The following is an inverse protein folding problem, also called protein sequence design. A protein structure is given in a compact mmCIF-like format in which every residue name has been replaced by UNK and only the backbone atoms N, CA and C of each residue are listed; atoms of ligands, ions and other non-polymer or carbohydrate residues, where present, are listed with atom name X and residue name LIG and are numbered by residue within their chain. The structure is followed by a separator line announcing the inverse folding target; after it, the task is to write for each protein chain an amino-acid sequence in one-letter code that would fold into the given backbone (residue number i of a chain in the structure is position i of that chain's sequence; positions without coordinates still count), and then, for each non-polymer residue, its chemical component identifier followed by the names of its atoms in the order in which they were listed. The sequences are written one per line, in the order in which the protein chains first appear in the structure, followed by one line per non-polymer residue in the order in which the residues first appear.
data_IF_341891454609
#
_entry.id   IF_341891454609
#
_cell.length_a   1.000
_cell.length_b   1.000
_cell.length_c   1.000
_cell.angle_alpha   90.00
_cell.angle_beta   90.00
_cell.angle_gamma   90.00
#
_symmetry.space_group_name_H-M   'P 1'
#
loop_
_entity.id
_entity.type
_entity.pdbx_description
1 polymer ?
#
# COMPACT_ATOMS: atom_id res chain seq x y z
N UNK A 1 9.95 -35.18 24.77
CA UNK A 1 9.73 -34.35 24.59
C UNK A 1 8.50 -33.55 23.42
N UNK A 2 8.01 -33.02 24.02
CA UNK A 2 6.60 -32.30 22.86
C UNK A 2 7.43 -31.51 22.01
N UNK A 3 7.32 -31.65 20.56
CA UNK A 3 7.78 -31.05 19.66
C UNK A 3 7.36 -29.36 19.64
N UNK A 4 6.55 -28.93 20.16
CA UNK A 4 6.64 -28.04 21.04
C UNK A 4 7.33 -26.89 21.72
N UNK A 5 7.61 -27.94 22.76
CA UNK A 5 8.38 -27.47 23.51
C UNK A 5 9.93 -27.42 23.32
N UNK A 6 10.34 -27.97 22.25
CA UNK A 6 11.92 -28.06 21.91
C UNK A 6 11.92 -26.69 20.32
N UNK A 7 10.95 -25.96 20.06
CA UNK A 7 10.98 -25.20 19.24
C UNK A 7 10.89 -23.91 19.99
N UNK A 8 10.60 -23.94 21.00
CA UNK A 8 10.40 -22.91 22.37
C UNK A 8 11.64 -22.66 23.19
N UNK A 9 12.38 -24.10 23.68
CA UNK A 9 13.22 -23.99 24.24
C UNK A 9 14.22 -23.05 23.01
N UNK A 10 14.26 -23.97 21.92
CA UNK A 10 15.43 -23.39 20.89
C UNK A 10 15.34 -21.77 20.53
N UNK A 11 14.34 -21.55 20.19
CA UNK A 11 14.11 -20.25 19.97
C UNK A 11 14.89 -19.10 21.77
N UNK A 12 14.23 -19.63 22.50
CA UNK A 12 14.58 -18.85 23.84
C UNK A 12 15.80 -18.83 24.02
N UNK A 13 16.76 -19.80 23.75
CA UNK A 13 18.22 -20.12 23.79
C UNK A 13 18.97 -19.54 22.80
N UNK A 14 18.47 -19.55 21.67
CA UNK A 14 19.10 -18.58 20.62
C UNK A 14 18.80 -16.74 20.86
N UNK A 15 17.56 -16.48 21.30
CA UNK A 15 17.40 -15.48 21.70
C UNK A 15 18.20 -14.74 22.72
N UNK A 16 18.88 -15.58 24.14
CA UNK A 16 19.34 -15.58 25.16
C UNK A 16 20.91 -15.29 24.87
N UNK A 17 21.37 -16.21 23.77
CA UNK A 17 22.79 -15.96 23.04
C UNK A 17 22.98 -14.95 22.42
N UNK A 18 22.02 -14.39 21.86
CA UNK A 18 21.83 -13.05 21.11
C UNK A 18 21.94 -12.16 22.05
N UNK A 19 21.29 -12.00 22.96
CA UNK A 19 20.93 -11.51 23.90
C UNK A 19 22.71 -10.99 24.64
N UNK A 20 22.92 -12.23 25.08
CA UNK A 20 24.20 -11.72 25.44
C UNK A 20 25.71 -11.50 25.08
N UNK A 21 25.24 -12.03 23.85
CA UNK A 21 25.92 -11.35 22.63
C UNK A 21 26.40 -10.02 21.88
N UNK A 22 25.06 -9.38 22.10
CA UNK A 22 24.89 -7.75 21.89
C UNK A 22 25.05 -6.84 23.29
N UNK A 23 25.51 -7.61 24.22
CA UNK A 23 25.56 -6.72 25.62
C UNK A 23 27.21 -6.80 25.74
N UNK A 24 28.06 -8.32 25.44
CA UNK A 24 29.20 -7.90 25.44
C UNK A 24 30.05 -7.13 24.58
N UNK A 25 29.13 -7.21 22.91
CA UNK A 25 29.67 -6.61 22.16
C UNK A 25 29.29 -4.79 22.12
N UNK A 26 28.39 -4.55 23.19
CA UNK A 26 28.22 -3.29 23.69
C UNK A 26 29.02 -2.65 24.14
N UNK A 27 29.61 -3.41 25.30
CA UNK A 27 30.83 -2.94 26.25
C UNK A 27 32.32 -3.15 25.66
N UNK A 28 32.30 -3.32 24.78
CA UNK A 28 33.94 -3.86 23.85
C UNK A 28 33.80 -2.11 22.89
N UNK A 29 34.79 -1.64 23.26
CA UNK A 29 35.29 -0.19 22.60
C UNK A 29 35.40 -0.22 21.10
N UNK A 30 35.68 -1.53 20.66
CA UNK A 30 35.69 -1.80 19.15
C UNK A 30 34.61 -2.12 18.55
N UNK A 31 33.74 -2.48 19.18
CA UNK A 31 32.67 -2.78 18.28
C UNK A 31 31.15 -1.89 18.43
N UNK A 32 31.05 -1.12 19.57
CA UNK A 32 30.49 -0.58 19.76
C UNK A 32 29.87 0.93 18.91
N UNK A 33 30.60 1.21 17.70
CA UNK A 33 29.97 1.95 16.68
C UNK A 33 29.33 1.10 15.66
N UNK A 34 30.06 0.01 15.59
CA UNK A 34 28.77 -1.16 14.62
C UNK A 34 27.63 -1.65 15.06
N UNK A 35 27.74 -1.94 16.88
CA UNK A 35 26.70 -2.33 17.29
C UNK A 35 25.01 -1.18 17.22
N UNK A 36 25.72 0.26 17.42
CA UNK A 36 25.04 0.86 17.42
C UNK A 36 24.22 1.55 15.85
N UNK A 37 25.56 1.68 15.33
CA UNK A 37 25.31 2.14 13.81
C UNK A 37 24.58 0.83 12.79
N UNK A 38 24.74 -0.16 13.38
CA UNK A 38 24.02 -1.45 12.09
C UNK A 38 22.08 -1.39 12.30
N UNK A 39 21.60 -1.31 13.53
CA UNK A 39 20.35 -0.90 13.45
C UNK A 39 19.90 0.35 12.78
N UNK A 40 20.26 1.44 12.75
CA UNK A 40 20.21 2.98 12.14
C UNK A 40 20.35 3.13 11.00
N UNK A 41 21.69 2.40 10.61
CA UNK A 41 21.87 1.87 8.98
C UNK A 41 20.52 1.33 8.50
N UNK A 42 20.46 0.03 8.95
CA UNK A 42 19.48 -0.72 8.38
C UNK A 42 17.97 -0.32 7.96
N UNK A 43 17.20 0.57 9.48
CA UNK A 43 16.35 1.43 9.61
C UNK A 43 16.78 2.21 8.53
N UNK A 44 17.31 3.22 8.03
CA UNK A 44 17.83 4.63 6.89
C UNK A 44 17.38 3.45 5.79
N UNK A 45 18.20 2.34 5.42
CA UNK A 45 18.39 1.59 4.27
C UNK A 45 16.82 1.36 3.94
N UNK A 46 16.07 0.46 5.12
CA UNK A 46 14.62 0.57 4.81
C UNK A 46 13.69 1.69 4.14
N UNK A 47 14.06 2.48 5.06
CA UNK A 47 13.41 4.47 4.37
C UNK A 47 13.70 4.33 3.10
N UNK A 48 14.94 4.86 2.94
CA UNK A 48 15.45 4.74 1.64
C UNK A 48 15.03 3.88 0.51
N UNK A 49 15.41 2.44 0.77
CA UNK A 49 15.04 1.71 0.13
C UNK A 49 13.55 1.91 -0.47
N UNK A 50 12.34 1.91 0.84
CA UNK A 50 11.06 2.31 -0.04
C UNK A 50 11.06 3.49 -0.88
N UNK A 51 11.57 4.78 -0.04
CA UNK A 51 11.58 6.08 -0.95
C UNK A 51 12.14 6.39 -2.27
N UNK A 52 12.97 5.26 -2.34
CA UNK A 52 13.59 4.80 -4.04
C UNK A 52 13.07 4.24 -4.54
N UNK A 53 12.39 3.08 -4.58
CA UNK A 53 11.51 2.22 -5.11
C UNK A 53 10.15 3.26 -5.32
N UNK A 54 9.78 3.95 -4.49
CA UNK A 54 7.95 4.77 -4.94
C UNK A 54 8.98 5.73 -6.19
N UNK A 55 9.80 6.40 -5.69
CA UNK A 55 10.65 7.72 -6.97
C UNK A 55 10.84 6.63 -8.21
N UNK A 56 11.41 5.46 -7.89
CA UNK A 56 11.20 5.15 -9.14
C UNK A 56 10.23 4.31 -10.04
N UNK A 57 9.10 4.50 -9.31
CA UNK A 57 8.01 3.95 -9.89
C UNK A 57 7.16 5.09 -10.63
N UNK A 58 7.47 6.05 -10.33
CA UNK A 58 6.87 7.45 -10.25
C UNK A 58 7.69 7.88 -12.07
N UNK A 59 8.79 7.95 -12.05
CA UNK A 59 9.60 8.00 -12.58
C UNK A 59 9.56 7.06 -14.44
N UNK A 60 8.96 5.67 -13.81
CA UNK A 60 8.64 4.78 -14.90
C UNK A 60 6.90 4.69 -15.53
N UNK A 61 6.19 5.51 -14.72
CA UNK A 61 4.65 5.38 -15.31
C UNK A 61 4.95 6.57 -16.20
N UNK A 62 4.64 6.18 -17.67
CA UNK A 62 4.03 7.17 -18.09
C UNK A 62 2.91 7.33 -18.40
N UNK A 63 2.43 8.73 -18.46
CA UNK A 63 1.11 9.60 -18.25
C UNK A 63 0.00 8.25 -18.47
N UNK A 64 -0.69 7.93 -18.21
CA UNK A 64 -2.01 7.00 -17.75
C UNK A 64 -2.91 7.81 -18.84
N UNK A 65 -3.09 7.07 -19.75
CA UNK A 65 -4.56 7.88 -21.20
C UNK A 65 -5.14 7.67 -20.37
N UNK A 66 -6.06 8.99 -21.24
CA UNK A 66 -7.45 9.50 -20.68
C UNK A 66 -8.62 8.53 -20.09
N UNK A 67 -8.91 8.46 -18.95
CA UNK A 67 -10.06 7.48 -18.46
C UNK A 67 -10.92 8.41 -19.16
N UNK A 68 -11.63 9.01 -19.96
CA UNK A 68 -12.77 9.78 -20.50
C UNK A 68 -13.63 9.02 -21.67
N UNK A 69 -12.71 7.82 -22.21
CA UNK A 69 -13.28 6.86 -23.19
C UNK A 69 -14.52 6.22 -22.37
N UNK A 70 -14.44 5.42 -21.22
CA UNK A 70 -15.36 4.54 -20.66
C UNK A 70 -16.53 5.08 -19.54
N UNK A 71 -16.37 5.73 -19.47
CA UNK A 71 -17.77 6.52 -18.64
C UNK A 71 -18.89 6.94 -19.59
N UNK A 72 -18.69 6.84 -21.07
CA UNK A 72 -19.97 7.46 -21.80
C UNK A 72 -20.90 6.01 -22.49
N UNK A 73 -20.63 4.62 -22.12
CA UNK A 73 -21.11 3.82 -22.62
C UNK A 73 -21.62 2.63 -21.94
N UNK A 74 -22.43 2.98 -21.09
CA UNK A 74 -23.07 1.52 -20.52
C UNK A 74 -24.50 2.23 -20.59
N UNK A 75 -25.01 1.29 -21.65
CA UNK A 75 -26.62 1.39 -22.18
C UNK A 75 -27.93 0.74 -20.80
N UNK A 76 -28.32 1.90 -20.35
CA UNK A 76 -29.77 1.78 -20.05
C UNK A 76 -30.58 3.15 -19.86
N UNK A 77 -31.83 3.09 -20.45
CA UNK A 77 -32.93 4.46 -20.24
C UNK A 77 -33.32 3.82 -19.01
N UNK A 78 -33.03 5.07 -18.09
CA UNK A 78 -34.39 5.35 -16.94
C UNK A 78 -34.78 6.97 -17.25
N UNK A 79 -36.11 6.90 -17.71
CA UNK A 79 -36.69 8.31 -17.55
C UNK A 79 -36.78 9.13 -16.15
N UNK A 80 -36.55 10.30 -16.15
CA UNK A 80 -37.48 11.43 -15.48
C UNK A 80 -36.41 12.10 -14.46
N UNK A 81 -36.20 13.58 -14.40
CA UNK A 81 -36.98 14.43 -13.95
C UNK A 81 -36.07 16.10 -14.23
N UNK A 82 -37.40 16.51 -14.70
CA UNK A 82 -36.31 17.81 -14.56
C UNK A 82 -36.36 18.98 -16.09
N UNK A 83 -38.11 19.46 -16.37
CA UNK A 83 -37.92 21.00 -16.66
C UNK A 83 -37.30 21.15 -18.28
N UNK A 84 -37.83 21.37 -18.96
CA UNK A 84 -38.25 22.35 -20.01
C UNK A 84 -40.14 22.47 -20.24
N UNK A 85 -40.69 22.90 -20.01
CA UNK A 85 -41.04 24.57 -20.62
C UNK A 85 -41.84 24.85 -21.98
N UNK A 86 -42.68 24.43 -21.87
CA UNK A 86 -43.47 25.02 -22.89
C UNK A 86 -43.28 25.22 -24.42
N UNK A 87 -44.05 24.17 -25.06
CA UNK A 87 -44.27 25.16 -26.24
C UNK A 87 -45.51 24.11 -27.32
N UNK A 88 -46.48 24.60 -27.50
CA UNK A 88 -47.33 24.16 -28.80
C UNK A 88 -48.76 22.76 -28.36
N UNK A 89 -49.66 23.61 -28.36
CA UNK A 89 -51.00 22.76 -28.36
C UNK A 89 -51.29 22.21 -29.93
N UNK A 90 -51.59 20.98 -30.19
CA UNK A 90 -52.86 21.14 -31.31
C UNK A 90 -52.81 19.51 -31.96
N UNK A 91 -53.47 18.99 -31.68
CA UNK A 91 -54.56 18.34 -32.62
C UNK A 91 -55.15 16.82 -32.02
N UNK A 92 -56.34 16.94 -31.56
CA UNK A 92 -57.32 16.08 -30.77
C UNK A 92 -57.69 14.45 -31.42
N UNK A 93 -58.05 14.22 -31.19
CA UNK A 93 -58.47 12.50 -30.93
C UNK A 93 -59.22 11.67 -32.43
N UNK A 94 -58.54 10.73 -33.18
CA UNK A 94 -59.06 9.53 -33.78
C UNK A 94 -60.27 9.49 -33.14
N UNK A 95 -61.51 9.60 -33.61
CA UNK A 95 -62.73 8.21 -33.84
C UNK A 95 -62.50 7.25 -33.07
N UNK A 96 -63.13 6.79 -31.98
CA UNK A 96 -64.10 5.87 -31.84
C UNK A 96 -65.28 5.98 -30.13
#
# INVERSE_FOLDING_TARGET
MNKDQSYGGLIFAVSAIVFVLYIIALTSAYWRPWVLGAPVVLAVLGVLGITGWIGYTMLTTPPPAPLEAEMGSQPTGQTGSGSSAGSSASKTDEKH
#
